data_IF_216181150839
#
_entry.id   IF_216181150839
#
_cell.length_a   1.000
_cell.length_b   1.000
_cell.length_c   1.000
_cell.angle_alpha   90.00
_cell.angle_beta   90.00
_cell.angle_gamma   90.00
#
_symmetry.space_group_name_H-M   'P 1'
#
loop_
_entity.id
_entity.type
_entity.pdbx_description
1 polymer ?
#
# COMPACT_ATOMS: atom_id res chain seq x y z
N UNK A 1 -69.47 -30.04 19.23
CA UNK A 1 -69.46 -28.91 17.85
C UNK A 1 -69.75 -27.72 19.02
N UNK A 2 -68.34 -26.63 18.56
CA UNK A 2 -67.27 -26.31 18.21
C UNK A 2 -66.33 -25.64 18.74
N UNK A 3 -65.25 -25.90 18.61
CA UNK A 3 -63.98 -25.29 19.23
C UNK A 3 -63.64 -24.00 18.41
N UNK A 4 -64.13 -22.85 18.85
CA UNK A 4 -63.17 -21.57 18.09
C UNK A 4 -61.54 -21.30 18.14
N UNK A 5 -60.58 -21.58 17.24
CA UNK A 5 -59.41 -21.57 16.80
C UNK A 5 -59.14 -19.58 17.12
N UNK A 6 -57.99 -19.59 18.40
CA UNK A 6 -57.38 -18.02 18.08
C UNK A 6 -56.31 -18.50 17.31
N UNK A 7 -56.19 -17.47 16.16
CA UNK A 7 -54.64 -17.19 15.15
C UNK A 7 -54.08 -16.46 15.52
N UNK A 8 -53.10 -16.63 16.45
CA UNK A 8 -52.30 -15.73 16.68
C UNK A 8 -50.59 -15.72 15.67
N UNK A 9 -51.47 -14.23 14.97
CA UNK A 9 -49.74 -14.11 14.12
C UNK A 9 -49.10 -14.22 14.62
N UNK A 10 -47.98 -14.50 14.60
CA UNK A 10 -46.76 -13.92 15.40
C UNK A 10 -45.73 -13.30 14.40
N UNK A 11 -45.80 -12.16 13.97
CA UNK A 11 -45.02 -11.57 12.91
C UNK A 11 -43.47 -12.32 13.70
N UNK A 12 -42.63 -12.74 12.82
CA UNK A 12 -40.89 -12.90 13.12
C UNK A 12 -40.63 -11.22 12.31
N UNK A 13 -40.28 -10.61 13.18
CA UNK A 13 -39.38 -9.47 13.09
C UNK A 13 -37.71 -10.21 12.68
N UNK A 14 -37.21 -10.36 11.38
CA UNK A 14 -36.33 -10.87 11.04
C UNK A 14 -35.45 -9.94 11.23
N UNK A 15 -34.21 -9.85 12.10
CA UNK A 15 -33.22 -9.09 12.31
C UNK A 15 -32.58 -8.54 10.73
N UNK A 16 -32.71 -7.39 9.77
CA UNK A 16 -31.90 -7.37 8.27
C UNK A 16 -30.91 -6.88 8.84
N UNK A 17 -29.49 -7.77 9.50
CA UNK A 17 -28.06 -7.27 9.10
C UNK A 17 -28.10 -7.31 7.49
N UNK A 18 -28.73 -6.32 7.78
CA UNK A 18 -28.07 -5.27 6.22
C UNK A 18 -26.25 -5.15 6.29
N UNK A 19 -25.59 -5.88 6.24
CA UNK A 19 -24.17 -5.89 5.84
C UNK A 19 -23.51 -4.33 5.47
N UNK A 20 -24.04 -3.14 6.10
CA UNK A 20 -23.81 -1.80 5.26
C UNK A 20 -22.36 -2.07 4.86
N UNK A 21 -22.26 -2.25 3.75
CA UNK A 21 -20.87 -2.24 2.94
C UNK A 21 -20.96 -1.04 2.88
N UNK A 22 -19.45 -0.83 3.55
CA UNK A 22 -18.63 0.11 3.90
C UNK A 22 -18.76 1.19 2.86
N UNK A 23 -18.93 2.62 2.95
CA UNK A 23 -19.03 3.44 1.94
C UNK A 23 -17.41 3.70 1.40
N UNK A 24 -18.14 3.65 0.01
CA UNK A 24 -16.29 3.83 -0.97
C UNK A 24 -15.52 5.38 -0.30
N UNK A 25 -14.24 4.70 -0.86
CA UNK A 25 -12.85 5.86 -0.66
C UNK A 25 -13.57 7.06 -1.30
N UNK A 26 -13.20 8.33 -0.63
CA UNK A 26 -13.76 9.40 -0.85
C UNK A 26 -12.21 9.90 -1.38
N UNK A 27 -12.32 11.38 -2.50
CA UNK A 27 -10.59 11.91 -2.78
C UNK A 27 -9.97 12.06 -1.57
N UNK A 28 -10.30 12.97 -0.48
CA UNK A 28 -10.12 13.57 0.65
C UNK A 28 -9.17 11.70 1.61
N UNK A 29 -10.29 10.78 1.43
CA UNK A 29 -9.31 9.64 2.19
C UNK A 29 -8.40 8.73 1.45
N UNK A 30 -8.94 9.14 -0.24
CA UNK A 30 -7.29 8.27 -0.79
C UNK A 30 -6.19 8.89 -0.72
N UNK A 31 -6.50 10.31 -0.96
CA UNK A 31 -5.12 11.48 -0.83
C UNK A 31 -4.42 11.24 0.67
N UNK A 32 -4.96 11.14 1.90
CA UNK A 32 -4.45 10.57 3.09
C UNK A 32 -3.80 9.30 3.07
N UNK A 33 -4.48 8.25 2.37
CA UNK A 33 -3.49 6.88 2.69
C UNK A 33 -2.93 6.98 1.59
N UNK A 34 -2.45 7.82 0.91
CA UNK A 34 -1.27 7.88 -0.05
C UNK A 34 -0.56 8.90 0.42
N UNK A 35 -0.75 9.91 1.27
CA UNK A 35 0.22 10.85 1.98
C UNK A 35 1.12 10.26 3.22
N UNK A 36 -0.23 9.40 4.09
CA UNK A 36 0.70 8.88 5.28
C UNK A 36 1.70 7.58 4.57
N UNK A 37 1.50 7.02 3.18
CA UNK A 37 2.02 5.59 2.83
C UNK A 37 3.53 6.66 2.45
N UNK A 38 3.48 7.33 1.36
CA UNK A 38 4.20 8.20 1.23
C UNK A 38 5.30 8.47 2.16
N UNK A 39 4.84 9.14 3.18
CA UNK A 39 5.64 9.45 4.18
C UNK A 39 6.52 8.76 4.94
N UNK A 40 5.50 7.61 5.22
CA UNK A 40 6.11 5.86 5.93
C UNK A 40 7.26 5.30 5.00
N UNK A 41 7.09 5.44 4.02
CA UNK A 41 8.29 4.48 3.01
C UNK A 41 9.41 5.62 3.12
N UNK A 42 9.05 7.34 2.54
CA UNK A 42 9.95 7.81 2.49
C UNK A 42 11.33 8.27 3.72
N UNK A 43 10.42 8.46 5.15
CA UNK A 43 11.15 9.09 6.04
C UNK A 43 11.47 8.01 7.10
N UNK A 44 10.95 6.77 7.13
CA UNK A 44 10.73 5.68 8.16
C UNK A 44 12.03 6.18 8.87
N UNK A 45 13.15 5.66 8.81
CA UNK A 45 14.24 5.91 9.40
C UNK A 45 14.38 7.55 10.56
N UNK A 46 14.02 8.61 9.61
CA UNK A 46 14.00 9.93 9.74
C UNK A 46 12.90 10.09 11.00
N UNK A 47 12.61 9.62 11.37
CA UNK A 47 11.33 9.59 12.75
C UNK A 47 10.24 8.11 12.75
N UNK A 48 10.59 7.41 13.52
CA UNK A 48 10.20 5.98 13.21
C UNK A 48 9.10 5.49 14.33
N UNK A 49 9.00 6.85 15.35
CA UNK A 49 7.13 6.95 16.14
C UNK A 49 5.96 7.85 15.16
N UNK A 50 6.43 8.14 14.40
CA UNK A 50 5.58 9.07 13.41
C UNK A 50 5.56 8.45 12.28
N UNK A 51 6.21 6.80 11.81
CA UNK A 51 5.96 6.00 10.48
C UNK A 51 5.57 4.93 11.65
N UNK A 52 5.44 4.44 13.31
CA UNK A 52 4.80 3.55 13.15
C UNK A 52 3.50 3.41 13.71
N UNK A 53 3.03 5.26 14.26
CA UNK A 53 1.91 5.69 14.16
C UNK A 53 0.88 5.46 12.95
N UNK A 54 1.89 6.44 11.90
CA UNK A 54 0.85 6.02 10.64
C UNK A 54 0.69 4.94 10.16
N UNK A 55 1.31 3.60 10.33
CA UNK A 55 1.61 2.27 9.83
C UNK A 55 0.21 1.96 10.72
N UNK A 56 0.35 1.86 11.71
CA UNK A 56 -0.66 1.55 13.00
C UNK A 56 -2.30 2.02 12.53
N UNK A 57 -2.48 3.39 11.50
CA UNK A 57 -3.61 4.02 11.56
C UNK A 57 -3.90 3.42 10.16
N UNK A 58 -2.88 3.38 8.80
CA UNK A 58 -3.51 3.58 7.57
C UNK A 58 -2.81 1.69 6.62
N UNK A 59 -2.43 0.72 7.80
CA UNK A 59 -2.05 -0.33 7.24
C UNK A 59 -3.06 -1.62 8.16
N UNK A 60 -3.67 -2.60 7.84
CA UNK A 60 -3.99 -3.60 8.00
C UNK A 60 -2.65 -4.40 8.70
N UNK A 61 -3.33 -5.09 9.58
CA UNK A 61 -2.39 -6.12 10.80
C UNK A 61 -1.83 -7.54 9.89
N UNK A 62 -2.53 -7.85 8.74
CA UNK A 62 -2.82 -9.20 7.58
C UNK A 62 -2.20 -8.36 6.27
N UNK A 63 -1.40 -7.24 5.93
CA UNK A 63 -0.79 -6.64 5.06
C UNK A 63 0.00 -7.31 4.07
N UNK A 64 -0.34 -7.07 3.06
CA UNK A 64 0.88 -8.32 1.75
C UNK A 64 1.37 -6.71 0.69
N UNK A 65 2.74 -7.23 0.82
CA UNK A 65 3.49 -6.39 0.19
C UNK A 65 3.64 -7.24 -1.42
N UNK A 66 4.00 -6.69 -2.34
CA UNK A 66 4.66 -7.08 -3.81
C UNK A 66 5.00 -6.38 -4.34
N UNK A 67 6.27 -6.36 -4.67
CA UNK A 67 6.95 -6.10 -5.98
C UNK A 67 7.88 -6.72 -6.53
N UNK A 68 7.72 -7.07 -8.01
CA UNK A 68 8.56 -7.72 -8.70
C UNK A 68 9.74 -7.48 -8.69
N UNK A 69 9.83 -5.89 -9.02
CA UNK A 69 10.90 -4.62 -9.11
C UNK A 69 12.15 -5.30 -8.09
N UNK A 70 11.55 -5.39 -6.85
CA UNK A 70 12.35 -5.74 -5.08
C UNK A 70 13.10 -6.97 -5.06
N UNK A 71 11.81 -8.11 -5.28
CA UNK A 71 12.16 -9.72 -5.30
C UNK A 71 13.52 -9.69 -6.41
N UNK A 72 13.16 -9.28 -7.81
CA UNK A 72 13.74 -9.56 -8.71
C UNK A 72 15.79 -8.89 -8.02
N UNK A 73 15.85 -7.55 -7.75
CA UNK A 73 16.19 -7.19 -6.80
C UNK A 73 17.51 -7.51 -6.09
N UNK A 74 16.45 -8.18 -5.04
CA UNK A 74 17.31 -8.50 -3.42
C UNK A 74 17.52 -10.31 -4.02
N UNK A 75 16.80 -10.85 -5.16
CA UNK A 75 17.54 -12.40 -5.23
C UNK A 75 18.39 -12.41 -6.52
N UNK A 76 18.82 -10.98 -7.37
CA UNK A 76 19.62 -10.88 -8.62
C UNK A 76 18.83 -11.98 -9.78
N UNK A 77 17.58 -11.83 -9.69
CA UNK A 77 16.79 -13.09 -10.56
C UNK A 77 16.91 -14.45 -10.42
N UNK A 78 17.27 -15.04 -8.71
CA UNK A 78 17.20 -16.20 -8.83
C UNK A 78 15.89 -16.21 -7.89
N UNK A 79 15.42 -15.55 -7.59
CA UNK A 79 13.60 -15.76 -7.02
C UNK A 79 12.98 -15.60 -8.17
N UNK A 80 11.99 -16.57 -8.34
CA UNK A 80 10.76 -16.15 -9.20
C UNK A 80 9.55 -16.58 -9.21
N UNK A 81 8.44 -15.28 -9.58
CA UNK A 81 6.94 -15.72 -8.79
C UNK A 81 6.57 -14.52 -8.20
N UNK A 82 5.25 -14.53 -8.51
CA UNK A 82 4.65 -13.50 -7.01
C UNK A 82 4.59 -14.08 -5.63
N UNK A 83 5.68 -13.97 -5.05
CA UNK A 83 5.37 -13.99 -3.55
C UNK A 83 5.37 -12.70 -3.08
N UNK A 84 4.67 -12.34 -1.99
CA UNK A 84 4.51 -11.38 -0.94
C UNK A 84 5.98 -10.72 -0.39
N UNK A 85 6.76 -9.70 -0.49
CA UNK A 85 7.79 -9.50 0.32
C UNK A 85 7.49 -9.39 1.79
N UNK A 86 6.14 -9.44 2.29
CA UNK A 86 5.78 -9.39 3.57
C UNK A 86 4.00 -9.81 3.90
N UNK A 87 3.86 -10.89 4.82
CA UNK A 87 2.58 -10.90 4.88
C UNK A 87 1.87 -10.36 6.30
N UNK A 88 2.77 -9.71 6.93
CA UNK A 88 2.22 -9.01 7.86
C UNK A 88 3.06 -7.46 8.07
N UNK A 89 2.26 -6.79 8.91
CA UNK A 89 2.57 -4.91 9.44
C UNK A 89 3.79 -4.90 9.65
N UNK A 90 3.90 -5.95 10.86
CA UNK A 90 5.42 -6.09 11.37
C UNK A 90 6.31 -6.54 10.40
N UNK A 91 6.20 -7.48 9.51
CA UNK A 91 7.35 -7.84 8.67
C UNK A 91 7.70 -6.62 7.54
N UNK A 92 6.19 -5.88 6.82
CA UNK A 92 6.33 -4.40 6.19
C UNK A 92 7.50 -3.43 7.04
N UNK A 93 7.00 -3.44 8.80
CA UNK A 93 8.01 -2.53 9.51
C UNK A 93 9.27 -2.70 9.24
N UNK A 94 9.71 -3.92 10.02
CA UNK A 94 10.80 -4.60 10.06
C UNK A 94 11.93 -4.24 8.32
N UNK A 95 11.09 -4.50 7.18
CA UNK A 95 11.78 -3.80 6.19
C UNK A 95 12.32 -2.66 5.49
N UNK A 96 11.39 -1.98 5.95
CA UNK A 96 11.05 -0.52 5.99
C UNK A 96 12.77 -0.16 6.68
N UNK A 97 12.78 -1.11 7.91
CA UNK A 97 14.20 -0.38 8.34
C UNK A 97 15.25 -0.86 7.53
N UNK A 98 15.12 -1.54 6.39
CA UNK A 98 16.24 -1.24 5.59
C UNK A 98 16.90 -0.74 4.47
N UNK A 99 15.67 -0.21 3.83
CA UNK A 99 15.23 1.28 2.98
C UNK A 99 16.39 2.85 3.38
N UNK A 100 16.94 2.95 2.71
CA UNK A 100 17.47 4.50 3.10
C UNK A 100 16.29 5.15 3.12
N UNK A 101 16.07 6.53 3.64
CA UNK A 101 15.31 7.46 3.57
C UNK A 101 15.45 8.16 2.27
N UNK A 102 14.71 8.59 1.54
CA UNK A 102 15.03 9.42 0.09
C UNK A 102 13.28 10.34 0.46
N UNK A 103 13.59 10.92 -1.26
CA UNK A 103 12.18 12.20 -1.36
C UNK A 103 11.29 11.29 -2.10
N UNK A 104 10.35 10.89 -1.85
CA UNK A 104 9.06 10.40 -2.48
C UNK A 104 7.97 11.65 -2.90
N UNK A 105 8.05 12.03 -4.11
CA UNK A 105 6.85 12.85 -4.70
C UNK A 105 5.98 12.48 -5.46
N UNK A 106 4.71 12.61 -5.08
CA UNK A 106 3.65 12.11 -5.44
C UNK A 106 3.23 12.90 -6.41
N UNK A 107 2.95 12.41 -7.52
CA UNK A 107 2.68 13.03 -8.62
C UNK A 107 1.30 13.39 -9.27
N UNK A 108 0.87 11.78 -9.21
CA UNK A 108 -1.10 12.01 -9.60
C UNK A 108 -1.73 10.85 -8.68
N UNK A 109 -2.53 10.95 -8.25
CA UNK A 109 -3.28 9.90 -7.19
C UNK A 109 -4.66 9.54 -8.02
N UNK A 110 -5.11 8.41 -8.33
CA UNK A 110 -6.49 7.63 -8.54
C UNK A 110 -7.15 7.03 -7.84
N UNK A 111 -8.18 6.61 -7.54
CA UNK A 111 -8.90 5.88 -6.92
C UNK A 111 -10.00 5.02 -7.28
N UNK A 112 -10.90 3.86 -6.71
CA UNK A 112 -11.85 3.35 -6.85
C UNK A 112 -12.49 3.61 -5.58
N UNK A 113 -13.83 2.66 -5.29
CA UNK A 113 -14.19 2.25 -4.16
C UNK A 113 -13.32 1.84 -2.90
N UNK A 114 -12.58 0.94 -3.10
CA UNK A 114 -11.45 0.22 -2.36
C UNK A 114 -10.13 0.29 -2.76
N UNK A 115 -9.55 1.02 -3.92
CA UNK A 115 -8.35 0.59 -4.80
C UNK A 115 -7.70 1.99 -4.62
N UNK A 116 -6.42 2.63 -4.27
CA UNK A 116 -5.46 3.83 -4.89
C UNK A 116 -4.81 3.23 -5.77
N UNK A 117 -4.32 4.22 -6.65
CA UNK A 117 -3.19 3.77 -7.60
C UNK A 117 -2.65 5.62 -7.36
N UNK A 118 -1.32 5.45 -7.43
CA UNK A 118 -0.82 6.91 -7.47
C UNK A 118 0.84 6.58 -7.95
N UNK A 119 0.93 7.74 -8.61
CA UNK A 119 2.27 7.59 -9.55
C UNK A 119 3.84 8.27 -8.88
N UNK A 120 4.60 8.28 -8.48
CA UNK A 120 5.61 8.48 -8.11
C UNK A 120 6.48 9.16 -8.14
N UNK A 121 7.66 9.84 -8.09
CA UNK A 121 9.18 10.82 -8.40
C UNK A 121 9.91 10.66 -7.68
N UNK A 122 11.19 9.89 -7.52
CA UNK A 122 11.78 10.35 -6.33
C UNK A 122 13.38 10.78 -7.15
N UNK A 123 13.30 11.92 -6.91
CA UNK A 123 14.84 13.05 -7.36
C UNK A 123 15.83 12.36 -6.75
N UNK A 124 17.22 11.69 -7.55
CA UNK A 124 18.30 11.51 -7.39
C UNK A 124 19.65 12.10 -8.03
N UNK A 125 20.61 11.97 -7.76
CA UNK A 125 21.96 12.57 -8.41
C UNK A 125 22.09 12.42 -9.78
N UNK A 126 21.89 11.15 -10.13
CA UNK A 126 22.27 10.51 -11.61
C UNK A 126 21.25 10.26 -12.25
N UNK A 127 20.09 9.31 -12.03
CA UNK A 127 18.33 9.18 -12.68
C UNK A 127 17.85 9.44 -11.49
N UNK A 128 16.46 10.58 -11.69
CA UNK A 128 15.38 10.22 -11.00
C UNK A 128 14.59 8.53 -11.03
N UNK A 129 14.35 8.42 -10.22
CA UNK A 129 13.45 7.16 -10.25
C UNK A 129 11.99 7.33 -10.13
N UNK A 130 11.18 7.13 -10.75
CA UNK A 130 9.92 6.39 -10.91
C UNK A 130 9.22 5.67 -11.00
N UNK A 131 8.17 5.51 -10.20
CA UNK A 131 7.25 4.37 -10.05
C UNK A 131 5.96 4.59 -9.92
N UNK A 132 5.13 3.62 -10.05
CA UNK A 132 3.18 3.37 -9.41
C UNK A 132 3.24 2.43 -8.35
N UNK A 133 2.33 2.66 -7.73
CA UNK A 133 1.69 2.08 -6.32
C UNK A 133 0.72 1.74 -6.37
N UNK A 134 0.03 -0.23 -5.94
CA UNK A 134 -1.97 0.44 -6.05
C UNK A 134 -1.43 -0.15 -4.95
N UNK A 135 -2.41 0.50 -4.13
CA UNK A 135 -2.96 -0.01 -3.06
C UNK A 135 -4.68 -0.76 -3.00
N UNK A 136 -4.88 -1.41 -2.56
CA UNK A 136 -6.43 -2.61 -2.28
C UNK A 136 -6.17 -2.14 -0.83
N UNK A 137 -7.42 -2.02 -0.27
CA UNK A 137 -7.82 -1.38 1.15
C UNK A 137 -8.88 -2.16 1.42
N UNK A 138 -9.00 -2.06 2.41
CA UNK A 138 -10.84 -3.08 3.22
C UNK A 138 -10.90 -1.83 4.21
N UNK A 139 -11.82 -1.98 4.89
CA UNK A 139 -12.81 -1.11 5.95
C UNK A 139 -12.09 -1.57 6.99
N UNK A 140 -11.97 -0.07 7.73
CA UNK A 140 -11.19 -0.01 9.11
C UNK A 140 -11.88 -0.56 10.37
N UNK A 141 -11.46 -1.52 11.14
CA UNK A 141 -12.12 -1.87 12.56
C UNK A 141 -13.06 -0.30 13.05
N UNK A 142 -14.14 -0.50 13.60
CA UNK A 142 -14.51 0.36 14.82
C UNK A 142 -13.51 1.31 15.47
N UNK A 143 -13.87 2.75 15.40
CA UNK A 143 -13.00 3.26 16.20
C UNK A 143 -11.57 3.56 15.75
N UNK A 144 -11.13 3.59 14.95
CA UNK A 144 -10.09 3.81 13.86
C UNK A 144 -10.56 5.08 13.34
N UNK A 145 -8.96 6.12 12.93
CA UNK A 145 -9.20 7.66 12.47
C UNK A 145 -9.25 7.19 11.33
N UNK A 146 -9.00 6.34 10.28
CA UNK A 146 -9.77 6.49 9.13
C UNK A 146 -10.71 5.59 8.91
N UNK A 147 -11.45 5.59 7.64
CA UNK A 147 -12.58 4.71 7.60
C UNK A 147 -11.92 3.59 6.68
N UNK A 148 -10.64 3.37 5.91
CA UNK A 148 -10.13 2.34 5.12
C UNK A 148 -8.76 2.05 5.71
N UNK A 149 -8.13 1.02 5.43
CA UNK A 149 -6.90 0.97 5.51
C UNK A 149 -6.14 -0.67 4.38
N UNK A 150 -4.93 0.05 4.40
CA UNK A 150 -4.14 -0.63 3.45
C UNK A 150 -4.09 -2.33 3.38
N UNK A 151 -4.57 -2.61 2.77
CA UNK A 151 -4.61 -4.69 2.96
C UNK A 151 -3.85 -5.29 1.87
N UNK A 152 -3.64 -4.50 0.46
CA UNK A 152 -2.77 -5.16 -0.15
C UNK A 152 -1.61 -4.32 -1.24
N UNK A 153 -0.71 -4.45 -1.11
CA UNK A 153 0.11 -3.27 -1.40
C UNK A 153 0.91 -3.69 -2.91
N UNK A 154 0.77 -3.20 -4.25
CA UNK A 154 1.57 -3.54 -5.33
C UNK A 154 2.56 -2.65 -5.63
N UNK A 155 3.81 -2.76 -5.74
CA UNK A 155 4.88 -1.51 -5.68
C UNK A 155 5.94 -1.54 -7.26
N UNK A 156 5.66 -0.95 -7.77
CA UNK A 156 6.71 -1.02 -8.96
C UNK A 156 7.60 0.30 -9.51
N UNK A 157 8.92 -0.20 -9.55
CA UNK A 157 9.55 1.22 -10.10
C UNK A 157 10.72 1.14 -11.09
N UNK A 158 11.31 2.40 -11.99
CA UNK A 158 12.66 1.85 -13.38
C UNK A 158 13.86 1.40 -12.14
N UNK A 159 13.55 -0.06 -12.40
CA UNK A 159 14.45 -0.71 -11.54
C UNK A 159 15.93 -0.88 -12.22
N UNK A 160 16.11 0.03 -13.44
CA UNK A 160 17.41 0.37 -14.45
C UNK A 160 18.21 2.02 -13.90
N UNK A 161 16.98 2.57 -13.65
CA UNK A 161 17.28 3.86 -13.10
C UNK A 161 17.89 3.47 -11.62
N UNK A 162 17.60 3.49 -10.58
CA UNK A 162 18.14 2.40 -9.74
C UNK A 162 19.25 1.68 -9.70
N UNK A 163 19.41 0.94 -10.40
CA UNK A 163 20.73 -0.32 -10.99
C UNK A 163 21.96 0.83 -11.54
N UNK A 164 21.69 1.93 -12.16
CA UNK A 164 22.67 2.89 -12.48
C UNK A 164 22.92 3.68 -11.11
N UNK A 165 21.83 4.31 -10.39
CA UNK A 165 22.11 5.31 -9.08
C UNK A 165 22.94 4.97 -8.28
N UNK A 166 22.89 3.13 -8.48
CA UNK A 166 23.70 2.53 -7.02
C UNK A 166 24.80 1.83 -7.86
N UNK A 167 25.31 2.15 -9.27
CA UNK A 167 26.40 1.66 -9.83
C UNK A 167 26.30 0.63 -10.25
N UNK A 168 25.96 -0.36 -9.79
CA UNK A 168 25.79 -1.57 -10.27
C UNK A 168 25.15 -2.35 -11.51
N UNK A 169 24.60 -1.14 -12.60
CA UNK A 169 24.92 -1.37 -13.97
C UNK A 169 25.20 0.40 -14.48
N UNK A 170 26.16 0.04 -15.11
CA UNK A 170 26.56 0.83 -16.08
C UNK A 170 26.57 1.04 -17.28
N UNK A 171 25.57 1.88 -18.28
CA UNK A 171 25.20 1.71 -19.91
C UNK A 171 26.72 2.06 -20.71
N UNK A 172 26.84 1.10 -21.41
CA UNK A 172 27.87 1.28 -22.36
C UNK A 172 27.80 2.08 -23.48
N UNK A 173 26.65 2.89 -23.63
CA UNK A 173 26.45 3.75 -24.61
C UNK A 173 25.88 5.00 -24.18
N UNK A 174 26.40 5.13 -22.65
CA UNK A 174 26.02 6.82 -22.35
C UNK A 174 27.30 7.01 -22.84
N UNK A 175 27.34 8.72 -23.38
CA UNK A 175 28.63 9.67 -22.71
C UNK A 175 28.68 10.19 -21.59
N UNK A 176 29.73 10.35 -20.76
CA UNK A 176 29.44 11.12 -19.27
C UNK A 176 29.89 10.19 -18.03
N UNK A 177 29.44 11.03 -17.01
CA UNK A 177 29.83 10.33 -15.86
C UNK A 177 28.89 9.22 -15.38
N UNK A 178 28.10 8.42 -16.39
CA UNK A 178 26.95 7.42 -16.37
C UNK A 178 27.24 6.59 -17.16
N UNK A 179 28.62 6.86 -17.84
CA UNK A 179 28.95 5.86 -19.02
C UNK A 179 30.27 5.07 -18.56
N UNK A 180 30.27 3.85 -19.35
CA UNK A 180 31.74 3.25 -18.79
C UNK A 180 33.15 4.08 -19.38
#
# INVERSE_FOLDING_TARGET
>A
MHFSSLITVLALALPTWAAQKAPCLTDAEAQQLTDNFAWMIASWKLNITKSEELLQQSVSPTVHDYSASVVNLESAGCRSGPQPLDSTRDEFAADQLNVPPFELNVQQVWHSCDTISFRWNAPQRVRDVTGLVVLETVPAPPGRPLRHVIQTIYSEFDTAAFLVNTGAFRPANCTGPYGA
#
